data_IF_531000090143
#
_entry.id   IF_531000090143
#
_cell.length_a   1.000
_cell.length_b   1.000
_cell.length_c   1.000
_cell.angle_alpha   90.00
_cell.angle_beta   90.00
_cell.angle_gamma   90.00
#
_symmetry.space_group_name_H-M   'P 1'
#
loop_
_entity.id
_entity.type
_entity.pdbx_description
1 polymer ?
#
# COMPACT_ATOMS: atom_id res chain seq x y z
N UNK A 1 47.82 -11.70 79.38
CA UNK A 1 47.41 -11.80 78.03
C UNK A 1 46.14 -12.62 77.59
N UNK A 2 45.15 -11.81 76.97
CA UNK A 2 44.21 -12.19 76.29
C UNK A 2 43.77 -12.72 74.82
N UNK A 3 43.48 -13.71 74.86
CA UNK A 3 43.32 -14.20 73.24
C UNK A 3 42.04 -14.41 72.88
N UNK A 4 42.40 -13.36 71.52
CA UNK A 4 41.31 -12.75 71.35
C UNK A 4 40.74 -13.81 69.64
N UNK A 5 39.56 -14.61 69.61
CA UNK A 5 39.17 -15.75 68.88
C UNK A 5 38.57 -14.79 67.78
N UNK A 6 38.61 -15.03 66.46
CA UNK A 6 38.65 -14.21 65.25
C UNK A 6 37.32 -15.15 64.87
N UNK A 7 36.21 -15.20 64.98
CA UNK A 7 34.94 -16.09 64.26
C UNK A 7 34.91 -15.15 62.70
N UNK A 8 35.68 -16.53 61.88
CA UNK A 8 34.83 -16.38 60.19
C UNK A 8 33.56 -17.06 59.98
N UNK A 9 33.27 -15.93 59.38
CA UNK A 9 31.70 -16.20 58.64
C UNK A 9 31.62 -17.02 57.16
N UNK A 10 31.20 -17.71 56.75
CA UNK A 10 31.34 -17.50 55.25
C UNK A 10 30.13 -17.59 54.84
N UNK A 11 30.28 -15.94 54.04
CA UNK A 11 29.14 -15.27 52.99
C UNK A 11 29.18 -16.39 51.54
N UNK A 12 28.31 -17.15 51.64
CA UNK A 12 28.16 -17.47 50.24
C UNK A 12 27.57 -16.64 49.31
N UNK A 13 27.83 -16.08 48.37
CA UNK A 13 27.05 -15.27 47.27
C UNK A 13 25.69 -16.09 46.67
N UNK A 14 24.58 -15.97 46.76
CA UNK A 14 23.72 -16.66 45.78
C UNK A 14 23.52 -15.69 44.99
N UNK A 15 24.04 -16.52 43.59
CA UNK A 15 24.08 -16.24 42.47
C UNK A 15 22.34 -16.39 41.92
N UNK A 16 21.43 -14.82 41.68
CA UNK A 16 20.43 -15.32 41.35
C UNK A 16 20.48 -14.94 39.91
N UNK A 17 20.49 -16.30 38.78
CA UNK A 17 20.00 -16.30 37.67
C UNK A 17 19.00 -15.36 37.80
N UNK A 18 18.96 -14.18 36.32
CA UNK A 18 17.83 -13.37 36.23
C UNK A 18 17.94 -13.97 34.57
N UNK A 19 16.84 -15.11 34.25
CA UNK A 19 16.25 -15.57 33.34
C UNK A 19 15.84 -14.25 32.34
N UNK A 20 16.36 -13.19 32.08
CA UNK A 20 15.89 -12.10 30.63
C UNK A 20 14.96 -13.53 29.62
N UNK A 21 13.89 -13.03 30.12
CA UNK A 21 12.68 -13.66 29.19
C UNK A 21 12.72 -12.56 28.38
N UNK A 22 13.31 -12.53 27.15
CA UNK A 22 13.14 -11.55 25.66
C UNK A 22 11.58 -11.95 24.94
N UNK A 23 10.81 -11.20 25.43
CA UNK A 23 9.87 -11.22 25.12
C UNK A 23 9.32 -10.88 23.30
N UNK A 24 9.79 -11.88 22.87
CA UNK A 24 9.51 -11.49 21.35
C UNK A 24 8.48 -10.38 21.36
N UNK A 25 8.73 -8.60 20.95
CA UNK A 25 7.32 -7.87 21.22
C UNK A 25 7.05 -8.28 19.40
N UNK A 26 5.70 -8.64 19.02
CA UNK A 26 5.35 -8.26 17.60
C UNK A 26 5.80 -7.38 17.12
N UNK A 27 6.02 -7.70 15.90
CA UNK A 27 6.95 -6.50 14.57
C UNK A 27 5.36 -5.31 14.56
N UNK A 28 5.76 -4.01 15.18
CA UNK A 28 4.66 -2.99 14.20
C UNK A 28 5.07 -2.97 13.57
N UNK A 29 3.87 -2.88 12.65
CA UNK A 29 3.44 -3.01 11.11
C UNK A 29 4.32 -1.23 10.87
N UNK A 30 5.29 -1.52 9.68
CA UNK A 30 5.65 -0.32 9.32
C UNK A 30 4.47 0.75 8.97
N UNK A 31 4.38 1.77 9.56
CA UNK A 31 3.53 2.71 9.57
C UNK A 31 4.02 4.31 8.44
N UNK A 32 3.26 4.21 7.43
CA UNK A 32 4.19 5.17 6.73
C UNK A 32 3.25 6.35 6.72
N UNK A 33 2.97 7.44 6.59
CA UNK A 33 2.26 8.36 6.48
C UNK A 33 2.08 9.02 5.21
N UNK A 34 0.61 9.42 4.83
CA UNK A 34 0.71 10.25 3.66
C UNK A 34 -0.05 10.99 3.98
N UNK A 35 -0.10 12.20 3.40
CA UNK A 35 -1.38 13.13 3.86
C UNK A 35 -1.57 13.07 5.03
N UNK A 36 -3.36 13.07 5.09
CA UNK A 36 -3.83 12.10 6.23
C UNK A 36 -4.14 11.08 6.51
N UNK A 37 -3.79 10.20 5.73
CA UNK A 37 -4.00 8.91 6.21
C UNK A 37 -2.35 8.50 6.72
N UNK A 38 -2.82 7.40 7.60
CA UNK A 38 -1.52 6.27 8.30
C UNK A 38 -1.80 5.17 6.90
N UNK A 39 -0.75 4.80 6.70
CA UNK A 39 -0.44 3.39 5.48
C UNK A 39 -0.08 2.55 6.46
N UNK A 40 -1.17 1.37 6.41
CA UNK A 40 -0.51 0.30 7.42
C UNK A 40 0.03 -0.98 6.18
N UNK A 41 1.12 -1.44 6.48
CA UNK A 41 1.80 -2.35 5.43
C UNK A 41 1.49 -3.40 5.84
N UNK A 42 1.19 -4.47 4.80
CA UNK A 42 1.22 -6.03 5.45
C UNK A 42 2.63 -6.51 5.72
N UNK A 43 2.52 -7.29 5.92
CA UNK A 43 4.26 -8.45 6.70
C UNK A 43 4.88 -8.16 5.39
N UNK A 44 5.96 -7.78 5.35
CA UNK A 44 7.09 -7.67 4.16
C UNK A 44 8.38 -6.79 4.96
N UNK A 45 9.10 -6.83 4.03
CA UNK A 45 10.39 -5.77 3.64
C UNK A 45 10.19 -4.83 2.80
N UNK A 46 9.68 -3.55 3.59
CA UNK A 46 8.95 -2.48 2.61
C UNK A 46 10.35 -1.18 2.85
N UNK A 47 10.44 -0.99 1.81
CA UNK A 47 11.59 0.22 1.27
C UNK A 47 10.91 1.80 1.24
N UNK A 48 10.92 2.73 1.46
CA UNK A 48 10.52 3.85 1.18
C UNK A 48 11.13 4.07 -0.17
N UNK A 49 10.20 4.66 -1.08
CA UNK A 49 10.76 5.00 -2.42
C UNK A 49 10.50 6.63 -2.63
N UNK A 50 10.23 7.43 -1.78
CA UNK A 50 10.15 8.43 -1.90
C UNK A 50 8.56 9.11 -2.06
N UNK A 51 8.34 10.12 -2.22
CA UNK A 51 6.94 10.84 -2.73
C UNK A 51 6.94 12.21 -3.30
N UNK A 52 5.79 12.88 -3.50
CA UNK A 52 5.70 14.14 -4.13
C UNK A 52 4.88 14.87 -3.31
N UNK A 53 4.64 15.84 -3.63
CA UNK A 53 3.26 16.82 -3.03
C UNK A 53 2.99 18.07 -4.22
N UNK A 54 2.05 17.69 -4.56
CA UNK A 54 1.17 18.59 -5.83
C UNK A 54 -0.32 19.42 -5.17
N UNK A 55 -1.15 20.09 -6.36
CA UNK A 55 -1.95 20.72 -5.97
C UNK A 55 -2.97 20.54 -6.89
N UNK A 56 -4.60 20.04 -6.90
CA UNK A 56 -5.06 19.71 -7.86
C UNK A 56 -6.01 20.92 -7.80
N UNK A 57 -6.37 21.17 -9.06
CA UNK A 57 -7.69 22.04 -9.19
C UNK A 57 -8.89 21.32 -9.62
N UNK A 58 -9.97 21.63 -8.75
CA UNK A 58 -10.73 20.79 -8.72
C UNK A 58 -12.47 21.72 -8.88
N UNK A 59 -12.08 22.73 -9.36
CA UNK A 59 -12.86 23.65 -9.39
C UNK A 59 -12.94 23.79 -10.89
N UNK A 60 -14.22 24.19 -12.03
CA UNK A 60 -13.68 24.50 -13.10
C UNK A 60 -13.40 25.97 -14.16
N UNK A 61 -14.05 26.84 -12.49
CA UNK A 61 -13.73 28.07 -12.58
C UNK A 61 -12.12 28.39 -12.44
N UNK A 62 -11.24 29.47 -12.50
CA UNK A 62 -10.33 29.78 -12.32
C UNK A 62 -9.92 30.34 -10.80
N UNK A 63 -10.97 30.28 -9.79
CA UNK A 63 -11.14 30.49 -8.95
C UNK A 63 -10.17 29.72 -7.58
N UNK A 64 -9.07 29.95 -7.34
CA UNK A 64 -8.07 29.24 -6.84
C UNK A 64 -7.90 27.80 -5.61
N UNK A 65 -9.12 27.15 -5.65
CA UNK A 65 -9.71 26.20 -4.48
C UNK A 65 -8.33 25.25 -4.88
N UNK A 66 -6.75 25.02 -5.01
CA UNK A 66 -6.32 24.11 -4.95
C UNK A 66 -6.14 23.09 -4.08
N UNK A 67 -6.68 21.79 -4.18
CA UNK A 67 -6.15 20.97 -3.00
C UNK A 67 -5.16 20.19 -2.73
N UNK A 68 -4.24 20.35 -1.86
CA UNK A 68 -3.37 19.69 -1.42
C UNK A 68 -3.28 18.36 -1.58
N UNK A 69 -2.46 17.78 -2.29
CA UNK A 69 -2.14 16.30 -2.12
C UNK A 69 -0.96 15.96 -1.69
N UNK A 70 -0.49 14.65 -1.11
CA UNK A 70 0.46 14.16 -1.14
C UNK A 70 0.31 12.82 -1.50
N UNK A 71 1.37 12.30 -2.40
CA UNK A 71 1.94 11.11 -3.00
C UNK A 71 3.51 10.17 -2.14
N UNK A 72 2.78 9.41 -1.81
CA UNK A 72 3.99 8.17 -1.20
C UNK A 72 3.73 7.08 -2.26
N UNK A 73 5.55 6.84 -2.06
CA UNK A 73 5.89 5.14 -2.71
C UNK A 73 6.58 4.89 -1.95
N UNK A 74 6.06 3.14 -1.92
CA UNK A 74 7.08 1.87 -1.43
C UNK A 74 7.02 0.55 -1.91
N UNK A 75 8.42 0.18 -1.86
CA UNK A 75 8.68 -1.09 -2.53
C UNK A 75 8.58 -2.39 -1.36
N UNK A 76 7.98 -3.15 -2.16
CA UNK A 76 8.15 -4.18 -1.21
C UNK A 76 9.17 -5.23 -2.03
N UNK A 77 10.19 -5.75 -1.16
CA UNK A 77 11.32 -6.04 -1.59
C UNK A 77 11.39 -7.75 -1.29
N UNK A 78 12.23 -8.68 -1.83
CA UNK A 78 12.18 -10.35 -1.80
C UNK A 78 13.50 -10.07 -0.90
N UNK A 79 14.18 -11.36 -0.19
CA UNK A 79 15.41 -11.43 0.59
C UNK A 79 16.33 -11.24 -0.18
N UNK A 80 16.29 -11.34 -1.83
CA UNK A 80 17.28 -10.84 -2.44
C UNK A 80 17.17 -9.86 -3.28
N UNK A 81 16.57 -8.64 -2.60
CA UNK A 81 16.42 -7.15 -2.60
C UNK A 81 15.74 -6.99 -4.14
N UNK A 82 15.18 -8.07 -4.51
CA UNK A 82 14.21 -7.71 -6.06
C UNK A 82 12.49 -7.40 -5.58
N UNK A 83 12.36 -6.49 -6.54
CA UNK A 83 10.80 -5.44 -6.64
C UNK A 83 10.24 -6.62 -6.62
N UNK A 84 9.39 -6.83 -5.07
CA UNK A 84 8.15 -7.77 -5.92
C UNK A 84 6.87 -6.80 -5.53
N UNK A 85 6.62 -6.16 -5.44
CA UNK A 85 5.58 -4.67 -5.83
C UNK A 85 6.26 -3.55 -5.48
N UNK A 86 5.36 -2.63 -6.11
CA UNK A 86 5.18 -1.40 -5.54
C UNK A 86 4.02 -0.50 -5.18
N UNK A 87 3.77 0.05 -4.04
CA UNK A 87 2.17 0.73 -3.68
C UNK A 87 3.29 2.16 -3.53
N UNK A 88 2.26 2.79 -4.60
CA UNK A 88 1.79 4.14 -4.71
C UNK A 88 0.71 4.90 -4.06
N UNK A 89 0.48 5.35 -3.34
CA UNK A 89 -0.63 5.92 -2.72
C UNK A 89 -0.58 7.44 -2.84
N UNK A 90 -1.39 8.37 -3.34
CA UNK A 90 -1.64 9.91 -3.16
C UNK A 90 -3.22 10.08 -2.46
N UNK A 91 -3.67 10.70 -1.91
CA UNK A 91 -4.14 11.58 -0.95
C UNK A 91 -3.89 12.91 -0.48
N UNK A 92 -5.75 13.46 0.41
CA UNK A 92 -5.41 14.96 0.57
C UNK A 92 -4.28 15.17 1.62
N UNK A 93 -3.41 16.59 1.94
CA UNK A 93 -2.09 16.21 2.27
C UNK A 93 -2.74 17.23 3.98
N UNK A 94 -3.99 17.94 3.86
CA UNK A 94 -4.99 18.08 4.67
C UNK A 94 -6.16 18.19 4.55
N UNK A 95 -7.37 18.60 5.39
CA UNK A 95 -8.54 18.74 5.78
C UNK A 95 -8.93 19.00 4.33
N UNK A 96 -9.85 18.39 3.34
CA UNK A 96 -10.59 18.84 2.15
C UNK A 96 -11.19 19.99 2.32
N UNK A 97 -11.49 20.76 1.42
CA UNK A 97 -13.24 21.99 1.59
C UNK A 97 -14.07 21.13 1.87
N UNK A 98 -15.14 22.06 2.33
CA UNK A 98 -16.52 21.61 2.52
C UNK A 98 -17.76 21.39 1.52
N UNK A 99 -16.82 22.06 0.38
CA UNK A 99 -17.81 23.01 -0.68
C UNK A 99 -17.66 21.51 -1.69
N UNK A 100 -18.60 21.86 -2.80
CA UNK A 100 -18.60 20.44 -3.84
C UNK A 100 -17.31 20.29 -4.51
N UNK A 101 -16.84 19.33 -4.81
CA UNK A 101 -16.00 19.08 -5.58
C UNK A 101 -16.17 18.85 -6.96
N UNK A 102 -16.09 18.81 -8.50
CA UNK A 102 -16.55 18.53 -9.58
C UNK A 102 -15.26 17.74 -9.88
N UNK A 103 -15.06 16.26 -10.31
CA UNK A 103 -14.02 15.46 -10.59
C UNK A 103 -14.09 15.40 -11.77
N UNK A 104 -13.21 16.12 -12.48
CA UNK A 104 -12.95 15.60 -14.02
C UNK A 104 -12.92 14.18 -14.32
N UNK A 105 -11.85 13.49 -13.82
CA UNK A 105 -11.21 12.25 -13.96
C UNK A 105 -12.12 11.20 -14.55
N UNK A 106 -12.47 11.00 -15.40
CA UNK A 106 -13.32 9.56 -16.10
C UNK A 106 -12.82 7.93 -15.71
N UNK A 107 -14.11 7.55 -15.67
CA UNK A 107 -13.49 5.68 -15.34
C UNK A 107 -13.50 5.22 -16.95
N UNK A 108 -13.14 5.52 -17.68
CA UNK A 108 -12.74 5.05 -18.88
C UNK A 108 -12.80 3.77 -19.31
N UNK A 109 -13.40 3.16 -20.04
CA UNK A 109 -12.62 1.76 -20.70
C UNK A 109 -11.81 2.15 -21.81
N UNK A 110 -10.63 0.84 -21.38
CA UNK A 110 -9.33 0.36 -21.93
C UNK A 110 -8.75 -0.65 -22.21
N UNK A 111 -8.64 -0.99 -23.70
CA UNK A 111 -8.67 -2.30 -24.02
C UNK A 111 -7.43 -3.15 -22.99
N UNK A 112 -7.83 -4.13 -23.11
CA UNK A 112 -6.95 -4.94 -22.33
C UNK A 112 -6.71 -5.03 -20.80
N UNK A 113 -7.85 -3.72 -20.33
CA UNK A 113 -7.75 -3.68 -18.90
C UNK A 113 -9.54 -3.84 -18.58
N UNK A 114 -9.54 -4.44 -16.87
CA UNK A 114 -10.86 -4.69 -16.79
C UNK A 114 -11.42 -3.04 -15.98
N UNK A 115 -11.94 -2.76 -16.34
CA UNK A 115 -12.73 -1.37 -16.07
C UNK A 115 -13.68 -1.45 -15.17
N UNK A 116 -13.98 -1.27 -14.00
CA UNK A 116 -15.01 -1.13 -12.60
C UNK A 116 -15.40 0.44 -12.37
N UNK A 117 -16.57 0.46 -12.92
CA UNK A 117 -16.86 2.11 -12.55
C UNK A 117 -18.42 2.10 -11.58
N UNK A 118 -18.33 1.90 -10.05
CA UNK A 118 -18.99 2.07 -9.38
C UNK A 118 -19.81 3.69 -9.43
N UNK A 119 -19.00 4.59 -9.33
CA UNK A 119 -19.84 6.00 -9.42
C UNK A 119 -20.57 6.37 -10.97
N UNK A 120 -20.32 5.46 -11.75
CA UNK A 120 -21.09 5.25 -13.15
C UNK A 120 -21.19 6.68 -13.90
N UNK A 121 -19.97 7.09 -14.24
CA UNK A 121 -19.81 8.77 -14.91
C UNK A 121 -20.03 9.81 -13.90
N UNK A 122 -20.39 9.60 -12.62
CA UNK A 122 -20.68 10.72 -11.86
C UNK A 122 -19.76 12.03 -11.92
N UNK A 123 -20.15 13.58 -11.96
CA UNK A 123 -18.80 14.06 -11.87
C UNK A 123 -18.39 14.75 -11.00
N UNK A 124 -18.95 14.24 -9.87
CA UNK A 124 -19.00 14.65 -7.79
C UNK A 124 -18.58 13.48 -7.17
N UNK A 125 -18.32 12.18 -7.79
CA UNK A 125 -17.68 11.59 -7.55
C UNK A 125 -16.89 10.61 -8.31
N UNK A 126 -15.68 10.35 -8.07
CA UNK A 126 -15.00 9.03 -8.67
C UNK A 126 -14.93 7.28 -7.87
N UNK A 127 -14.88 6.15 -8.23
CA UNK A 127 -15.10 5.08 -7.91
C UNK A 127 -14.94 3.98 -9.16
N UNK A 128 -13.55 4.15 -9.27
CA UNK A 128 -12.99 3.64 -10.57
C UNK A 128 -11.37 2.27 -10.00
N UNK A 129 -12.04 1.39 -10.39
CA UNK A 129 -11.22 0.30 -10.50
C UNK A 129 -10.52 -0.32 -11.63
N UNK A 130 -9.16 -0.26 -11.61
CA UNK A 130 -8.77 -1.22 -12.97
C UNK A 130 -7.98 -1.97 -12.63
N UNK A 131 -7.92 -2.78 -13.52
CA UNK A 131 -6.81 -4.06 -13.64
C UNK A 131 -6.37 -4.22 -14.64
N UNK A 132 -5.20 -4.37 -15.12
CA UNK A 132 -4.19 -5.15 -16.26
C UNK A 132 -3.47 -6.55 -15.32
N UNK A 133 -4.05 -7.40 -16.06
CA UNK A 133 -2.92 -8.76 -15.71
C UNK A 133 -1.75 -8.84 -16.11
N UNK A 134 -1.35 -8.21 -17.05
CA UNK A 134 0.09 -8.34 -17.59
C UNK A 134 0.58 -6.85 -18.10
N UNK A 135 0.28 -5.99 -16.99
CA UNK A 135 1.23 -5.12 -17.19
C UNK A 135 2.87 -4.24 -17.93
N UNK A 136 3.43 -5.79 -17.54
CA UNK A 136 4.73 -6.00 -18.14
C UNK A 136 5.30 -5.73 -19.36
N UNK A 137 3.70 -6.45 -19.92
CA UNK A 137 3.95 -6.65 -21.54
C UNK A 137 3.23 -5.28 -22.44
N UNK A 138 3.62 -5.15 -23.46
CA UNK A 138 3.22 -4.08 -24.58
C UNK A 138 3.45 -2.75 -24.21
N UNK A 139 4.50 -2.56 -23.39
CA UNK A 139 4.86 -1.02 -23.06
C UNK A 139 3.59 -0.49 -22.59
N UNK A 140 2.88 -1.31 -21.77
CA UNK A 140 1.51 -0.68 -21.31
C UNK A 140 1.57 0.59 -20.49
N UNK A 141 2.58 0.22 -19.08
CA UNK A 141 2.90 0.93 -18.36
C UNK A 141 3.32 2.30 -18.57
N UNK A 142 4.09 2.57 -20.06
CA UNK A 142 4.76 3.63 -20.22
C UNK A 142 3.62 4.17 -20.81
N UNK A 143 2.66 3.84 -22.12
CA UNK A 143 1.64 4.21 -22.78
C UNK A 143 0.64 4.81 -21.86
N UNK A 144 0.32 4.07 -20.38
CA UNK A 144 -0.77 4.31 -19.70
C UNK A 144 -0.97 5.74 -18.19
N UNK A 145 0.58 5.15 -18.25
CA UNK A 145 0.86 6.00 -16.51
C UNK A 145 2.54 6.71 -17.23
N UNK A 146 3.05 7.10 -18.13
CA UNK A 146 3.95 7.43 -18.65
C UNK A 146 4.99 8.47 -17.00
N UNK A 147 4.61 9.37 -16.69
CA UNK A 147 5.11 9.44 -15.02
C UNK A 147 5.48 8.77 -14.55
N UNK A 148 4.31 7.35 -13.94
CA UNK A 148 4.72 6.21 -13.76
C UNK A 148 5.76 5.83 -13.53
N UNK A 149 6.06 5.47 -14.63
CA UNK A 149 6.88 4.42 -15.43
C UNK A 149 8.62 5.14 -15.28
N UNK A 150 8.54 6.14 -15.90
CA UNK A 150 9.03 6.87 -15.67
C UNK A 150 10.39 6.84 -14.30
N UNK A 151 8.97 7.67 -13.70
CA UNK A 151 9.80 7.10 -12.07
C UNK A 151 10.00 6.37 -11.25
N UNK A 152 9.15 4.79 -11.64
CA UNK A 152 9.97 3.66 -11.45
C UNK A 152 10.88 2.69 -12.09
N UNK A 153 11.04 3.50 -13.45
CA UNK A 153 12.91 2.94 -13.97
C UNK A 153 14.22 3.76 -13.30
N UNK A 154 13.45 5.25 -13.08
CA UNK A 154 14.72 5.88 -12.15
C UNK A 154 15.47 5.02 -11.13
N UNK A 155 14.18 4.40 -10.27
CA UNK A 155 14.53 4.26 -8.96
C UNK A 155 14.75 2.50 -8.88
N UNK A 156 14.75 2.11 -10.07
CA UNK A 156 14.90 0.59 -10.39
C UNK A 156 14.12 -0.51 -9.24
N UNK A 157 12.40 0.55 -9.21
CA UNK A 157 11.65 -0.43 -8.54
C UNK A 157 10.55 -1.02 -9.51
N UNK A 158 10.43 -1.17 -10.62
CA UNK A 158 9.35 -2.24 -11.79
C UNK A 158 10.05 -3.99 -11.53
N UNK A 159 9.21 -4.06 -10.76
CA UNK A 159 9.33 -5.69 -10.64
C UNK A 159 9.66 -6.42 -12.23
N UNK A 160 11.11 -7.38 -11.88
CA UNK A 160 11.34 -7.80 -13.01
C UNK A 160 10.86 -8.95 -13.49
N UNK A 161 10.06 -9.30 -12.82
CA UNK A 161 8.73 -10.51 -13.89
C UNK A 161 8.00 -10.10 -14.47
N UNK A 162 6.94 -10.73 -14.70
CA UNK A 162 5.86 -10.49 -14.98
C UNK A 162 4.45 -9.73 -14.01
N UNK A 163 4.56 -8.85 -13.87
CA UNK A 163 3.50 -8.21 -13.04
C UNK A 163 1.60 -7.70 -13.71
N UNK A 164 1.67 -7.82 -12.78
CA UNK A 164 0.00 -6.54 -12.90
C UNK A 164 0.17 -5.42 -12.03
N UNK A 165 -0.61 -4.63 -12.83
CA UNK A 165 -1.16 -3.11 -12.34
C UNK A 165 -2.36 -3.50 -11.88
N UNK A 166 -2.99 -3.07 -10.41
CA UNK A 166 -3.99 -2.28 -10.07
C UNK A 166 -4.28 -1.03 -9.70
N UNK A 167 -4.91 -0.30 -9.98
CA UNK A 167 -5.71 1.01 -9.81
C UNK A 167 -6.95 1.55 -9.84
N UNK A 168 -6.97 2.06 -8.20
CA UNK A 168 -7.82 2.31 -7.85
C UNK A 168 -8.33 3.95 -7.58
N UNK A 169 -9.21 4.21 -7.98
CA UNK A 169 -9.42 5.58 -7.42
C UNK A 169 -10.75 6.23 -6.97
N UNK A 170 -10.82 6.99 -5.82
CA UNK A 170 -11.74 6.98 -5.26
C UNK A 170 -12.45 8.48 -4.82
N UNK A 171 -13.30 8.94 -4.54
CA UNK A 171 -13.45 10.73 -4.26
C UNK A 171 -14.65 10.96 -3.61
N UNK A 172 -14.93 11.80 -2.60
CA UNK A 172 -15.92 12.39 -2.18
C UNK A 172 -16.36 13.71 -2.73
N UNK A 173 -17.98 13.90 -3.01
CA UNK A 173 -18.23 14.99 -3.30
C UNK A 173 -17.76 16.60 -2.60
N UNK A 174 -17.28 15.94 -1.03
CA UNK A 174 -16.77 17.41 -0.09
C UNK A 174 -15.37 17.36 -0.56
N UNK A 175 -14.67 16.63 -1.07
CA UNK A 175 -13.10 16.71 -1.55
C UNK A 175 -12.41 15.75 -1.10
N UNK A 176 -12.61 14.69 -0.65
CA UNK A 176 -12.17 13.64 -0.29
C UNK A 176 -11.71 12.51 -1.44
N UNK A 177 -10.39 12.52 -2.00
CA UNK A 177 -9.54 12.12 -2.54
C UNK A 177 -8.51 10.51 -2.23
N UNK A 178 -8.19 9.85 -3.07
CA UNK A 178 -7.27 8.74 -2.84
C UNK A 178 -7.05 7.97 -4.41
N UNK A 179 -6.00 7.69 -4.36
CA UNK A 179 -5.34 7.01 -5.37
C UNK A 179 -4.74 6.00 -4.97
N UNK A 180 -4.56 4.62 -5.74
CA UNK A 180 -3.75 4.07 -5.40
C UNK A 180 -3.54 2.96 -6.75
N UNK A 181 -1.75 2.99 -6.83
CA UNK A 181 -1.51 1.94 -7.77
C UNK A 181 -0.78 1.21 -7.20
N UNK A 182 -0.94 0.37 -7.76
CA UNK A 182 -0.07 -1.14 -7.50
C UNK A 182 1.11 -1.80 -8.21
N UNK A 183 1.60 -1.72 -8.22
CA UNK A 183 2.68 -2.84 -9.14
C UNK A 183 2.48 -4.23 -9.03
N UNK A 184 2.39 -5.30 -8.99
CA UNK A 184 2.52 -6.60 -8.15
C UNK A 184 3.20 -7.83 -9.04
N UNK A 185 3.98 -8.03 -8.51
CA UNK A 185 4.76 -9.65 -9.14
C UNK A 185 3.30 -10.52 -9.16
N UNK A 186 3.18 -11.00 -10.38
CA UNK A 186 2.33 -12.12 -10.52
C UNK A 186 1.97 -13.04 -9.77
N UNK A 187 3.17 -13.81 -8.71
CA UNK A 187 3.11 -14.52 -7.71
C UNK A 187 2.77 -14.07 -6.57
N UNK A 188 3.07 -12.90 -6.57
CA UNK A 188 2.04 -12.68 -5.37
C UNK A 188 0.36 -12.44 -4.93
N UNK A 189 -0.04 -12.34 -6.58
CA UNK A 189 -1.51 -12.38 -6.68
C UNK A 189 -2.34 -13.61 -7.49
N UNK A 190 -1.05 -14.46 -7.95
CA UNK A 190 -1.63 -15.97 -8.14
C UNK A 190 -1.23 -17.51 -8.02
N UNK A 191 -2.39 -18.10 -7.70
CA UNK A 191 -1.35 -19.65 -6.94
C UNK A 191 -0.66 -20.14 -8.54
N UNK A 192 -0.20 -20.52 -7.85
CA UNK A 192 0.92 -21.84 -8.96
C UNK A 192 -0.52 -23.14 -9.00
N UNK A 193 -0.95 -23.57 -9.89
CA UNK A 193 -1.89 -24.36 -10.29
C UNK A 193 -1.25 -25.37 -10.99
N UNK A 194 -1.29 -26.86 -10.90
CA UNK A 194 -0.61 -27.33 -12.25
C UNK A 194 -1.63 -28.11 -12.87
N UNK A 195 -3.10 -28.19 -12.51
CA UNK A 195 -4.40 -28.40 -13.21
C UNK A 195 -5.69 -27.51 -13.18
N UNK A 196 -6.57 -27.98 -13.91
CA UNK A 196 -8.04 -27.44 -14.13
C UNK A 196 -8.52 -26.97 -12.86
N UNK A 197 -8.78 -28.84 -12.14
CA UNK A 197 -9.15 -28.51 -10.51
C UNK A 197 -8.30 -27.73 -9.62
N UNK A 198 -7.07 -27.64 -9.63
CA UNK A 198 -6.38 -26.65 -8.71
C UNK A 198 -7.01 -25.31 -9.32
N UNK A 199 -7.29 -25.21 -10.31
CA UNK A 199 -7.35 -23.20 -10.75
C UNK A 199 -8.87 -23.61 -10.22
N UNK A 200 -10.27 -24.21 -10.26
CA UNK A 200 -11.01 -23.79 -10.05
C UNK A 200 -11.32 -23.50 -8.42
N UNK A 201 -10.70 -24.44 -7.99
CA UNK A 201 -10.42 -24.56 -6.07
C UNK A 201 -10.03 -23.61 -5.62
N UNK A 202 -9.23 -22.98 -5.93
CA UNK A 202 -8.39 -21.68 -5.76
C UNK A 202 -9.15 -20.46 -5.68
N UNK A 203 -9.95 -20.47 -7.18
CA UNK A 203 -11.25 -19.69 -7.20
C UNK A 203 -10.67 -18.00 -7.92
N UNK A 204 -10.92 -16.65 -7.80
CA UNK A 204 -10.13 -15.36 -7.81
C UNK A 204 -9.46 -14.96 -6.83
N UNK A 205 -8.40 -15.29 -6.29
CA UNK A 205 -8.23 -14.74 -5.33
C UNK A 205 -7.26 -13.31 -5.04
N UNK A 206 -6.67 -12.96 -6.52
CA UNK A 206 -6.46 -11.56 -7.56
C UNK A 206 -7.91 -10.37 -7.22
N UNK A 207 -9.28 -11.43 -7.55
CA UNK A 207 -10.37 -10.13 -7.82
C UNK A 207 -10.85 -10.33 -5.90
N UNK A 208 -10.36 -10.69 -5.33
CA UNK A 208 -11.12 -10.84 -3.74
C UNK A 208 -9.98 -9.81 -3.13
N UNK A 209 -8.47 -9.84 -3.03
CA UNK A 209 -7.57 -9.32 -2.75
C UNK A 209 -7.89 -7.85 -3.04
N UNK A 210 -8.23 -7.09 -4.71
CA UNK A 210 -8.55 -6.07 -5.02
C UNK A 210 -9.32 -5.20 -4.71
N UNK A 211 -11.16 -6.14 -4.56
CA UNK A 211 -11.91 -5.48 -3.65
C UNK A 211 -11.75 -5.53 -2.58
N UNK A 212 -10.92 -6.12 -1.82
CA UNK A 212 -10.54 -5.68 0.01
C UNK A 212 -9.62 -4.44 0.01
N UNK A 213 -8.60 -4.27 -1.11
CA UNK A 213 -7.65 -3.22 -1.49
C UNK A 213 -9.05 -1.88 -1.43
N UNK A 214 -9.42 -2.25 -2.81
CA UNK A 214 -10.65 -0.69 -2.56
C UNK A 214 -11.69 -0.59 -1.42
N UNK A 215 -12.21 -1.21 -0.78
CA UNK A 215 -12.93 -0.79 0.24
C UNK A 215 -11.68 0.01 1.40
N UNK A 216 -10.64 -0.39 2.01
CA UNK A 216 -9.60 -0.12 2.80
C UNK A 216 -9.42 1.26 1.90
N UNK A 217 -8.94 1.96 0.60
CA UNK A 217 -8.90 3.14 0.84
C UNK A 217 -9.99 3.56 0.53
N UNK A 218 -11.12 3.45 0.17
CA UNK A 218 -12.10 3.99 0.42
C UNK A 218 -12.35 4.59 1.55
N UNK A 219 -12.28 3.35 2.67
CA UNK A 219 -12.27 3.71 4.25
C UNK A 219 -11.42 4.95 4.61
N UNK A 220 -10.20 4.79 4.22
CA UNK A 220 -9.28 5.97 4.79
C UNK A 220 -9.63 7.21 4.46
N UNK A 221 -10.48 7.15 3.74
CA UNK A 221 -10.50 8.75 3.54
C UNK A 221 -12.30 9.24 3.96
N UNK A 222 -13.34 8.04 4.22
CA UNK A 222 -14.02 8.20 5.19
C UNK A 222 -14.43 7.95 6.51
N UNK A 223 -13.24 7.71 6.89
CA UNK A 223 -13.13 7.25 8.52
C UNK A 223 -12.41 8.67 9.12
N UNK A 224 -12.91 9.05 10.59
CA UNK A 224 -11.79 9.82 10.95
C UNK A 224 -10.40 10.07 11.37
N UNK A 225 -10.06 8.47 11.59
CA UNK A 225 -8.46 8.17 11.59
C UNK A 225 -7.98 8.40 10.49
N UNK A 226 -8.01 8.47 9.75
CA UNK A 226 -7.47 7.99 8.14
C UNK A 226 -6.76 7.35 7.83
N UNK A 227 -7.07 5.76 8.66
CA UNK A 227 -6.27 4.53 8.15
C UNK A 227 -6.44 3.28 7.14
N UNK A 228 -5.12 3.31 6.23
CA UNK A 228 -5.70 2.83 4.94
C UNK A 228 -4.50 1.43 5.33
N UNK A 229 -5.32 0.46 5.63
CA UNK A 229 -5.08 -0.91 5.58
C UNK A 229 -4.93 -1.62 4.78
N UNK A 230 -3.48 -2.01 4.44
CA UNK A 230 -3.39 -2.55 2.99
C UNK A 230 -3.66 -3.90 3.61
N UNK A 231 -4.50 -4.85 2.38
CA UNK A 231 -4.64 -6.29 2.64
C UNK A 231 -3.51 -6.92 2.45
N UNK A 232 -3.33 -8.07 2.59
CA UNK A 232 -2.11 -8.66 2.85
C UNK A 232 -2.00 -9.32 1.27
N UNK A 233 -1.08 -9.35 0.48
CA UNK A 233 -1.27 -10.40 -0.68
C UNK A 233 -1.69 -11.73 -0.59
N UNK A 234 -2.50 -12.55 -1.60
CA UNK A 234 -3.05 -14.00 -1.49
C UNK A 234 -2.24 -14.64 -1.31
N UNK A 235 -1.16 -14.60 -1.83
CA UNK A 235 -0.24 -15.50 -2.02
C UNK A 235 1.07 -15.41 -0.93
N UNK A 236 1.88 -15.99 -0.52
CA UNK A 236 3.08 -15.40 0.11
C UNK A 236 4.50 -15.40 -0.52
N UNK A 237 4.97 -14.72 0.48
CA UNK A 237 6.19 -14.00 -0.73
C UNK A 237 6.99 -15.25 -0.80
N UNK A 238 7.91 -14.65 -2.26
CA UNK A 238 8.74 -15.81 -2.66
C UNK A 238 10.33 -15.70 -1.46
N UNK A 239 10.49 -16.19 -1.80
CA UNK A 239 11.98 -16.74 -1.14
C UNK A 239 12.73 -16.13 -2.10
#
# INVERSE_FOLDING_TARGET
MTFLRLRWNPFVPAIAALLSLVACAPAQPDLVRVGRAELQLPAGTWQPLGGDAEQFDVRPDDTAHDLPMQTRAVALRSRAEEPLAVLVVQTNASNHPRDTTLWTAACLPQKGVQVEDAARGSPVRIDCLRYKRSAGTDGYLASARPALAQWLTQRQAVPANPYSHVSYRYSTPEGGYVSVDVLADRRLLRPTVRNNEEFLRAGRPAQAWMEQLAQAARQSITMLDGRFVVPPFPQALPE
#
